data_IF_745548322154
#
_entry.id   IF_745548322154
#
_cell.length_a   1.000
_cell.length_b   1.000
_cell.length_c   1.000
_cell.angle_alpha   90.00
_cell.angle_beta   90.00
_cell.angle_gamma   90.00
#
_symmetry.space_group_name_H-M   'P 1'
#
loop_
_entity.id
_entity.type
_entity.pdbx_description
1 polymer ?
#
# COMPACT_ATOMS: atom_id res chain seq x y z
N UNK A 1 5.40 -21.26 -4.04
CA UNK A 1 4.21 -20.13 -3.57
C UNK A 1 4.23 -19.05 -4.41
N UNK A 2 2.82 -18.66 -5.39
CA UNK A 2 2.79 -17.53 -6.00
C UNK A 2 2.35 -16.38 -4.78
N UNK A 3 3.40 -15.40 -4.65
CA UNK A 3 3.23 -13.72 -4.24
C UNK A 3 2.34 -13.03 -5.21
N UNK A 4 0.99 -12.94 -5.15
CA UNK A 4 0.21 -12.00 -5.60
C UNK A 4 0.15 -10.76 -4.58
N UNK A 5 1.22 -9.92 -4.92
CA UNK A 5 0.71 -8.74 -4.15
C UNK A 5 -0.22 -7.79 -4.79
N UNK A 6 -1.24 -7.48 -3.86
CA UNK A 6 -1.90 -6.65 -4.53
C UNK A 6 -2.06 -5.22 -4.02
N UNK A 7 -1.53 -4.18 -4.68
CA UNK A 7 -1.17 -2.90 -4.24
C UNK A 7 -3.10 -2.32 -3.96
N UNK A 8 -3.69 -2.21 -3.13
CA UNK A 8 -5.11 -1.36 -2.79
C UNK A 8 -4.54 -0.68 -2.09
N UNK A 9 -4.46 0.66 -2.56
CA UNK A 9 -4.53 2.20 -2.30
C UNK A 9 -5.94 2.24 -1.68
N UNK A 10 -5.99 2.43 -0.25
CA UNK A 10 -7.09 2.61 0.41
C UNK A 10 -6.74 3.94 0.89
N UNK A 11 -8.13 4.60 0.69
CA UNK A 11 -8.16 6.20 1.92
C UNK A 11 -9.27 5.71 2.54
N UNK A 12 -9.40 5.95 3.51
CA UNK A 12 -9.98 5.71 4.78
C UNK A 12 -10.69 7.11 4.51
N UNK A 13 -12.03 7.31 4.53
CA UNK A 13 -12.33 8.68 4.53
C UNK A 13 -13.00 8.72 5.64
N UNK A 14 -12.38 9.14 6.85
CA UNK A 14 -12.80 9.01 8.39
C UNK A 14 -14.03 10.21 8.81
N UNK A 15 -15.04 9.78 9.04
CA UNK A 15 -15.88 10.90 9.69
C UNK A 15 -15.47 11.27 10.92
N UNK A 16 -15.59 12.35 11.42
CA UNK A 16 -14.39 13.42 12.31
C UNK A 16 -15.00 12.62 14.06
N UNK A 17 -15.74 11.29 14.02
CA UNK A 17 -16.01 10.71 14.92
C UNK A 17 -15.08 9.52 15.24
N UNK A 18 -14.54 8.94 14.52
CA UNK A 18 -13.86 7.64 14.41
C UNK A 18 -11.66 8.24 14.87
N UNK A 19 -11.74 9.34 14.50
CA UNK A 19 -10.16 9.53 14.27
C UNK A 19 -10.34 9.89 16.05
N UNK A 20 -10.99 10.07 16.90
CA UNK A 20 -10.90 10.39 18.34
C UNK A 20 -10.35 8.55 19.25
N UNK A 21 -11.25 7.79 18.54
CA UNK A 21 -11.19 6.77 18.65
C UNK A 21 -9.72 5.54 18.62
N UNK A 22 -9.33 6.09 17.57
CA UNK A 22 -8.08 4.93 17.11
C UNK A 22 -6.66 5.39 17.85
N UNK A 23 -6.57 6.51 19.26
CA UNK A 23 -5.27 7.03 19.10
C UNK A 23 -4.92 5.80 20.47
N UNK A 24 -5.11 4.62 20.32
CA UNK A 24 -4.05 3.61 21.41
C UNK A 24 -3.07 2.99 20.58
N UNK A 25 -2.31 3.60 19.88
CA UNK A 25 -0.87 3.13 19.21
C UNK A 25 0.17 3.68 18.34
N UNK A 26 -0.19 4.30 17.54
CA UNK A 26 1.06 5.41 16.90
C UNK A 26 1.64 6.05 17.42
N UNK A 27 2.56 6.49 17.87
CA UNK A 27 3.25 8.03 18.26
C UNK A 27 2.88 8.76 17.20
N UNK A 28 1.26 9.61 17.56
CA UNK A 28 1.37 10.66 16.87
C UNK A 28 2.17 11.56 16.84
N UNK A 29 2.55 12.47 15.71
CA UNK A 29 3.30 13.47 15.45
C UNK A 29 3.07 14.68 16.30
N UNK A 30 3.40 14.89 17.75
CA UNK A 30 2.83 15.86 18.35
C UNK A 30 3.09 17.35 17.73
N UNK A 31 1.53 17.93 17.66
CA UNK A 31 1.50 18.99 17.12
C UNK A 31 2.36 19.90 17.77
N UNK A 32 3.51 20.11 17.46
CA UNK A 32 4.09 21.26 17.89
C UNK A 32 3.29 22.28 19.10
N UNK A 33 3.23 22.10 20.13
CA UNK A 33 2.33 23.02 20.91
C UNK A 33 3.35 24.25 21.17
N UNK A 34 3.75 24.58 20.71
CA UNK A 34 5.17 25.79 20.74
C UNK A 34 3.93 26.81 20.17
N UNK A 35 3.14 26.80 18.74
CA UNK A 35 2.47 27.18 18.06
C UNK A 35 1.18 27.78 18.79
N UNK A 36 0.88 27.28 20.45
CA UNK A 36 -0.37 27.66 20.59
C UNK A 36 -0.17 28.49 22.02
N UNK A 37 -0.95 29.70 21.73
CA UNK A 37 -0.33 31.06 23.37
C UNK A 37 -1.05 29.90 24.44
N UNK A 38 -0.52 30.27 25.41
CA UNK A 38 -0.85 30.57 27.17
C UNK A 38 -2.32 30.67 26.81
N UNK A 39 -2.73 31.59 26.64
CA UNK A 39 -4.76 31.99 26.69
C UNK A 39 -5.36 31.05 25.90
N UNK A 40 -4.91 30.05 24.77
CA UNK A 40 -5.59 29.19 24.84
C UNK A 40 -5.63 27.97 25.06
N UNK A 41 -4.27 27.67 25.46
CA UNK A 41 -4.14 26.48 26.13
C UNK A 41 -4.74 26.08 27.87
N UNK A 42 -4.58 27.51 28.21
CA UNK A 42 -5.36 27.34 29.64
C UNK A 42 -7.21 27.95 29.45
N UNK A 43 -7.58 28.39 28.17
CA UNK A 43 -9.07 27.70 28.45
C UNK A 43 -9.89 27.23 28.82
N UNK A 44 -10.81 27.45 29.55
CA UNK A 44 -11.42 26.45 30.59
C UNK A 44 -12.63 25.93 30.20
N UNK A 45 -13.25 26.19 28.47
CA UNK A 45 -13.91 25.40 27.87
C UNK A 45 -13.62 25.17 26.03
N UNK A 46 -13.99 24.59 25.76
CA UNK A 46 -13.82 24.31 24.17
C UNK A 46 -14.76 25.47 23.13
N UNK A 47 -15.61 26.24 23.73
CA UNK A 47 -16.08 28.08 23.39
C UNK A 47 -15.22 28.32 23.46
N UNK A 48 -14.48 28.78 24.61
CA UNK A 48 -13.38 29.83 24.72
C UNK A 48 -12.11 29.63 24.59
N UNK A 49 -12.14 27.90 23.84
CA UNK A 49 -10.58 27.83 23.20
C UNK A 49 -10.90 27.89 21.60
N UNK A 50 -12.38 27.83 21.30
CA UNK A 50 -12.20 28.45 19.73
C UNK A 50 -12.51 30.11 19.54
N UNK A 51 -13.00 30.40 20.38
CA UNK A 51 -13.26 32.26 20.23
C UNK A 51 -11.45 32.87 20.54
N UNK A 52 -11.06 32.16 21.17
CA UNK A 52 -9.49 32.90 21.22
C UNK A 52 -8.45 32.41 19.84
N UNK A 53 -8.91 31.18 19.83
CA UNK A 53 -7.90 30.87 18.46
C UNK A 53 -8.72 31.32 17.22
N UNK A 54 -10.02 31.39 16.97
CA UNK A 54 -10.16 32.21 16.19
C UNK A 54 -9.40 33.84 15.91
N UNK A 55 -9.56 34.74 17.15
CA UNK A 55 -8.99 35.65 17.35
C UNK A 55 -7.58 35.68 16.89
N UNK A 56 -6.71 34.81 17.21
CA UNK A 56 -5.16 34.46 17.29
C UNK A 56 -5.27 34.53 15.24
N UNK A 57 -6.10 33.52 14.99
CA UNK A 57 -5.61 33.71 13.25
C UNK A 57 -6.50 35.05 12.81
N UNK A 58 -7.30 35.89 13.27
CA UNK A 58 -7.97 37.37 12.53
C UNK A 58 -6.28 38.23 12.96
N UNK A 59 -5.35 38.00 13.71
CA UNK A 59 -4.27 38.92 14.10
C UNK A 59 -3.39 38.36 13.14
N UNK A 60 -3.14 36.96 13.27
CA UNK A 60 -2.07 36.74 12.07
C UNK A 60 -2.45 37.09 10.71
N UNK A 61 -3.80 37.04 10.15
CA UNK A 61 -3.91 37.71 9.33
C UNK A 61 -3.88 38.96 8.64
N UNK A 62 -3.88 39.36 9.78
CA UNK A 62 -4.05 41.18 9.16
C UNK A 62 -2.14 41.39 9.83
N UNK A 63 -1.50 41.09 10.37
CA UNK A 63 -0.15 41.38 10.34
C UNK A 63 0.58 40.62 9.05
N UNK A 64 0.48 39.35 8.59
CA UNK A 64 0.83 39.21 7.20
C UNK A 64 0.07 40.48 5.86
N UNK A 65 -1.10 40.38 6.40
CA UNK A 65 -1.70 41.74 5.43
C UNK A 65 -0.56 43.13 5.49
N UNK A 66 -0.24 43.45 6.90
CA UNK A 66 0.73 44.75 7.24
C UNK A 66 1.86 44.30 6.31
N UNK A 67 2.49 42.92 6.69
CA UNK A 67 3.32 43.02 6.27
C UNK A 67 3.70 42.71 4.84
N UNK A 68 3.20 42.23 3.76
CA UNK A 68 2.67 42.88 2.68
C UNK A 68 2.17 43.57 1.64
N UNK A 69 1.57 45.05 2.33
CA UNK A 69 1.16 45.95 2.16
C UNK A 69 2.57 47.31 2.20
N UNK A 70 3.15 46.32 3.21
CA UNK A 70 4.49 47.88 4.31
C UNK A 70 4.13 48.71 5.00
N UNK A 71 2.51 48.34 5.57
CA UNK A 71 2.23 49.06 6.72
C UNK A 71 2.46 48.91 8.28
N UNK A 72 3.39 47.62 8.27
CA UNK A 72 4.26 47.06 9.94
C UNK A 72 4.99 47.83 9.86
N UNK A 73 4.83 48.23 11.30
CA UNK A 73 6.10 48.99 12.05
C UNK A 73 7.37 48.34 11.76
N UNK A 74 7.65 47.41 11.59
CA UNK A 74 8.81 47.14 11.39
C UNK A 74 8.89 45.90 10.25
N UNK A 75 9.24 46.31 9.30
CA UNK A 75 9.64 45.07 7.54
C UNK A 75 10.54 44.40 8.35
N UNK A 76 10.63 43.01 7.82
CA UNK A 76 11.85 42.51 7.41
C UNK A 76 13.07 42.94 6.21
N UNK A 77 14.17 43.20 6.98
CA UNK A 77 15.36 43.39 6.31
C UNK A 77 15.76 43.27 4.88
N UNK A 78 15.82 42.01 4.65
CA UNK A 78 15.56 41.61 3.18
C UNK A 78 13.98 40.46 2.60
N UNK A 79 14.68 39.95 1.66
CA UNK A 79 13.49 39.44 0.99
C UNK A 79 13.25 37.94 1.49
N UNK A 80 14.41 37.22 1.85
CA UNK A 80 14.62 35.61 2.09
C UNK A 80 14.03 35.89 3.89
N UNK A 81 14.73 36.58 4.57
CA UNK A 81 13.51 37.31 5.72
C UNK A 81 12.38 37.40 5.78
N UNK A 82 11.49 37.71 4.86
CA UNK A 82 10.59 38.27 4.52
C UNK A 82 10.10 37.00 4.39
N UNK A 83 10.53 36.02 3.22
CA UNK A 83 9.62 35.10 3.10
C UNK A 83 9.71 34.04 4.03
N UNK A 84 10.66 34.35 5.25
CA UNK A 84 10.38 33.26 6.30
C UNK A 84 9.51 33.70 7.27
N UNK A 85 9.37 34.72 7.60
CA UNK A 85 8.98 35.40 8.26
C UNK A 85 6.91 35.38 8.15
N UNK A 86 6.41 35.18 6.38
CA UNK A 86 5.13 34.73 6.01
C UNK A 86 5.26 33.36 6.18
N UNK A 87 6.52 32.83 5.77
CA UNK A 87 5.96 31.12 5.97
C UNK A 87 5.94 30.83 7.52
N UNK A 88 6.08 31.37 8.55
CA UNK A 88 6.17 31.16 9.65
C UNK A 88 4.27 31.51 10.08
N UNK A 89 4.09 32.78 9.67
CA UNK A 89 2.79 33.18 10.07
C UNK A 89 2.11 31.93 9.11
N UNK A 90 2.13 31.96 7.75
CA UNK A 90 1.47 30.45 7.50
C UNK A 90 1.13 29.06 8.16
N UNK A 91 2.07 28.88 8.82
CA UNK A 91 2.40 27.55 9.69
C UNK A 91 1.46 27.84 10.96
N UNK A 92 1.62 28.68 11.59
CA UNK A 92 0.37 29.22 12.73
C UNK A 92 -0.70 29.35 12.36
N UNK A 93 -1.43 29.81 10.88
CA UNK A 93 -2.53 30.31 10.88
C UNK A 93 -3.25 29.01 10.51
N UNK A 94 -2.16 27.84 10.04
CA UNK A 94 -2.96 26.48 9.28
C UNK A 94 -3.01 25.67 10.38
N UNK A 95 -2.03 25.88 11.28
CA UNK A 95 -2.14 25.14 12.58
C UNK A 95 -3.50 25.54 13.27
N UNK A 96 -3.75 26.52 13.69
CA UNK A 96 -4.72 27.39 14.39
C UNK A 96 -6.10 26.99 13.60
N UNK A 97 -6.04 26.74 12.34
CA UNK A 97 -7.47 26.48 11.65
C UNK A 97 -7.37 24.80 11.81
N UNK A 98 -6.63 23.87 12.16
CA UNK A 98 -6.52 22.71 11.80
C UNK A 98 -7.68 22.32 13.32
N UNK A 99 -7.49 23.37 14.32
CA UNK A 99 -8.30 23.08 15.62
C UNK A 99 -9.57 22.98 15.02
N UNK A 100 -10.13 23.39 13.64
CA UNK A 100 -11.53 23.45 13.70
C UNK A 100 -11.97 22.59 12.47
N UNK A 101 -11.07 22.53 11.25
CA UNK A 101 -10.92 21.66 10.32
C UNK A 101 -10.46 20.38 10.25
N UNK A 102 -9.92 19.81 11.81
CA UNK A 102 -9.06 18.34 11.82
C UNK A 102 -8.02 18.43 10.79
N UNK A 103 -7.29 17.27 10.82
CA UNK A 103 -5.72 16.87 10.00
C UNK A 103 -6.57 16.21 9.40
N UNK A 104 -6.20 15.68 8.38
CA UNK A 104 -6.68 14.53 7.43
C UNK A 104 -4.80 13.73 7.14
N UNK A 105 -5.02 13.00 7.92
CA UNK A 105 -3.83 11.58 7.52
C UNK A 105 -4.12 11.06 6.65
N UNK A 106 -3.02 10.50 5.54
CA UNK A 106 -3.29 9.30 4.62
C UNK A 106 -2.34 8.69 5.52
N UNK A 107 -2.65 7.30 5.49
CA UNK A 107 -1.80 6.55 5.77
C UNK A 107 -1.93 4.85 4.93
N UNK A 108 -1.20 4.76 3.79
CA UNK A 108 -1.09 3.64 2.72
C UNK A 108 -1.07 2.01 3.83
N UNK A 109 -1.51 1.34 4.04
CA UNK A 109 -1.17 0.01 4.72
C UNK A 109 -1.12 -0.93 3.03
N UNK A 110 0.17 -1.25 3.26
CA UNK A 110 0.44 -2.91 2.28
C UNK A 110 -0.34 -3.98 2.94
N UNK A 111 -1.19 -5.26 2.05
CA UNK A 111 -1.01 -6.56 2.81
C UNK A 111 -0.69 -7.44 2.07
N UNK A 112 -0.61 -8.79 2.28
CA UNK A 112 -0.16 -9.20 1.86
C UNK A 112 -0.82 -10.82 1.75
N UNK A 113 -1.59 -11.24 0.66
CA UNK A 113 -2.49 -12.43 0.50
C UNK A 113 -1.26 -13.54 -0.56
N UNK A 114 -1.27 -14.85 0.43
CA UNK A 114 -0.59 -15.88 -0.68
C UNK A 114 -1.56 -17.16 -0.79
N UNK A 115 -2.04 -17.23 -1.52
CA UNK A 115 -2.56 -18.78 -2.05
C UNK A 115 -1.57 -19.37 -3.08
N UNK A 116 -1.53 -21.16 -2.68
CA UNK A 116 -1.41 -21.60 -3.26
C UNK A 116 -2.60 -22.54 -4.23
N UNK A 117 -2.77 -22.45 -5.44
CA UNK A 117 -4.00 -22.89 -6.01
C UNK A 117 -3.53 -24.33 -6.47
N UNK A 118 -4.68 -25.10 -6.27
CA UNK A 118 -4.12 -27.00 -6.75
C UNK A 118 -5.20 -26.93 -8.01
N UNK A 119 -5.89 -26.22 -8.43
CA UNK A 119 -7.05 -26.33 -9.03
C UNK A 119 -8.12 -24.70 -10.01
N UNK A 120 -8.82 -24.13 -10.02
CA UNK A 120 -9.56 -23.47 -10.42
C UNK A 120 -10.05 -22.93 -9.23
N UNK A 121 -10.02 -21.92 -9.18
CA UNK A 121 -10.63 -21.46 -7.65
C UNK A 121 -12.45 -20.43 -8.37
N UNK A 122 -13.08 -20.43 -7.69
CA UNK A 122 -14.75 -20.07 -8.32
C UNK A 122 -15.11 -19.43 -6.62
N UNK A 123 -15.16 -18.15 -6.83
CA UNK A 123 -15.36 -16.91 -5.30
C UNK A 123 -14.84 -17.81 -4.35
N UNK A 124 -13.12 -18.13 -4.42
CA UNK A 124 -12.42 -18.01 -3.64
C UNK A 124 -12.57 -16.12 -2.28
N UNK A 125 -12.61 -16.94 -1.10
CA UNK A 125 -12.71 -15.60 -0.66
C UNK A 125 -11.01 -15.33 0.31
N UNK A 126 -10.80 -13.87 -0.62
CA UNK A 126 -9.35 -13.48 -0.31
C UNK A 126 -9.19 -13.04 1.46
N UNK A 127 -9.77 -11.65 1.49
CA UNK A 127 -9.82 -11.63 2.61
C UNK A 127 -11.34 -10.77 2.64
N UNK A 128 -11.78 -10.11 3.65
CA UNK A 128 -13.22 -9.43 3.92
C UNK A 128 -12.28 -7.89 4.05
N UNK A 129 -13.06 -6.78 3.57
CA UNK A 129 -12.98 -5.64 3.77
C UNK A 129 -13.95 -4.90 4.82
N UNK A 130 -13.94 -4.25 5.99
CA UNK A 130 -14.58 -3.38 6.37
C UNK A 130 -14.22 -1.86 6.61
N UNK A 131 -14.92 -1.31 6.42
CA UNK A 131 -14.95 0.43 6.65
C UNK A 131 -14.57 1.20 8.04
N UNK A 132 -14.70 0.51 8.72
CA UNK A 132 -14.35 0.94 10.16
C UNK A 132 -12.93 0.11 10.81
N UNK A 133 -12.69 -1.60 9.81
CA UNK A 133 -11.52 -1.76 10.16
C UNK A 133 -10.29 -1.77 8.93
N UNK A 134 -10.69 -1.59 8.05
CA UNK A 134 -9.95 -1.86 6.92
C UNK A 134 -9.56 -3.04 6.64
N UNK A 135 -8.85 -3.89 6.23
CA UNK A 135 -8.84 -5.33 5.74
C UNK A 135 -8.56 -6.28 7.00
N UNK A 136 -9.52 -7.26 6.50
CA UNK A 136 -9.78 -8.05 7.96
C UNK A 136 -10.01 -9.31 7.42
N UNK A 137 -9.48 -10.77 8.04
CA UNK A 137 -9.58 -11.93 7.40
C UNK A 137 -10.54 -12.42 6.83
N UNK A 138 -9.96 -13.46 6.11
CA UNK A 138 -11.27 -14.04 5.23
C UNK A 138 -12.60 -14.74 6.05
N UNK A 139 -12.05 -15.24 7.32
CA UNK A 139 -13.62 -15.61 8.30
C UNK A 139 -14.18 -14.59 8.82
N UNK A 140 -13.69 -13.41 9.24
CA UNK A 140 -14.53 -12.26 10.05
C UNK A 140 -15.57 -11.57 9.07
N UNK A 141 -16.80 -12.06 9.78
CA UNK A 141 -17.88 -11.93 8.82
C UNK A 141 -18.33 -10.59 8.80
N UNK A 142 -17.43 -9.46 10.03
CA UNK A 142 -17.83 -8.29 10.05
C UNK A 142 -17.55 -7.23 8.59
N UNK A 143 -16.72 -8.02 7.84
CA UNK A 143 -16.17 -7.45 6.46
C UNK A 143 -17.25 -7.89 4.89
N UNK A 144 -17.14 -6.69 4.23
CA UNK A 144 -17.23 -6.99 2.54
C UNK A 144 -16.70 -7.95 2.13
N UNK A 145 -16.80 -9.10 1.78
CA UNK A 145 -15.03 -10.63 1.29
C UNK A 145 -15.53 -9.96 -0.10
N UNK A 146 -14.12 -10.19 -0.65
CA UNK A 146 -13.64 -9.83 -1.55
C UNK A 146 -13.04 -11.67 -2.47
N UNK A 147 -13.37 -11.36 -3.62
CA UNK A 147 -13.54 -12.90 -3.94
C UNK A 147 -12.57 -13.03 -5.14
N UNK A 148 -11.50 -13.92 -5.45
CA UNK A 148 -10.80 -14.35 -6.60
C UNK A 148 -11.52 -15.40 -6.94
N UNK A 149 -11.43 -15.43 -8.42
CA UNK A 149 -11.70 -16.56 -9.25
C UNK A 149 -10.49 -16.70 -10.42
N UNK A 150 -10.17 -17.77 -10.50
CA UNK A 150 -9.03 -18.38 -10.98
C UNK A 150 -9.12 -18.95 -11.68
N UNK A 151 -8.88 -19.01 -13.20
CA UNK A 151 -9.27 -20.50 -14.46
C UNK A 151 -8.13 -20.59 -15.11
N UNK A 152 -7.34 -21.76 -15.22
CA UNK A 152 -6.24 -22.34 -15.90
C UNK A 152 -6.82 -21.98 -17.67
N UNK A 153 -5.61 -21.31 -18.21
CA UNK A 153 -5.45 -20.89 -19.59
C UNK A 153 -4.87 -21.54 -20.01
N UNK A 154 -3.46 -21.92 -19.29
CA UNK A 154 -2.81 -22.80 -20.22
C UNK A 154 -2.47 -23.99 -18.56
N UNK A 155 -2.86 -25.43 -18.89
CA UNK A 155 -2.52 -26.45 -18.06
C UNK A 155 -1.87 -27.34 -18.43
N UNK A 156 -0.74 -27.84 -17.83
CA UNK A 156 0.00 -29.31 -18.15
C UNK A 156 -0.99 -30.32 -17.70
N UNK A 157 -1.00 -31.21 -18.33
CA UNK A 157 -1.64 -32.48 -18.25
C UNK A 157 -1.47 -32.85 -16.68
N UNK A 158 -2.42 -33.27 -15.96
CA UNK A 158 -2.34 -33.88 -14.51
C UNK A 158 -2.10 -35.44 -14.99
N UNK A 159 -0.38 -35.40 -14.21
CA UNK A 159 -0.27 -36.56 -13.86
C UNK A 159 -0.53 -37.61 -13.20
N UNK A 160 -0.62 -38.98 -13.32
CA UNK A 160 -0.64 -40.25 -11.56
C UNK A 160 0.28 -40.31 -11.00
N UNK A 161 0.64 -40.58 -10.15
CA UNK A 161 1.46 -40.75 -8.89
C UNK A 161 2.56 -41.25 -9.72
N UNK A 162 2.63 -42.47 -10.40
CA UNK A 162 3.46 -43.13 -10.87
C UNK A 162 3.98 -42.67 -12.10
N UNK A 163 3.13 -41.96 -13.21
CA UNK A 163 3.69 -41.23 -14.42
C UNK A 163 4.47 -39.75 -13.75
N UNK A 164 4.34 -39.52 -13.00
CA UNK A 164 4.74 -38.30 -12.00
C UNK A 164 6.22 -38.84 -12.02
N UNK A 165 6.15 -39.86 -11.00
CA UNK A 165 7.51 -40.63 -10.20
C UNK A 165 8.83 -40.44 -11.57
N UNK A 166 7.95 -41.22 -12.99
CA UNK A 166 8.69 -41.63 -13.86
C UNK A 166 9.14 -40.26 -14.47
N UNK A 167 8.15 -39.59 -15.05
CA UNK A 167 8.70 -37.98 -15.18
C UNK A 167 9.90 -37.14 -14.75
N UNK A 168 10.05 -36.93 -12.95
CA UNK A 168 10.94 -37.25 -12.03
C UNK A 168 12.40 -37.99 -12.17
N UNK A 169 11.83 -38.87 -12.21
CA UNK A 169 13.08 -40.14 -12.43
C UNK A 169 14.03 -39.52 -14.01
N UNK A 170 13.71 -39.38 -14.98
CA UNK A 170 13.59 -38.83 -16.50
C UNK A 170 14.48 -37.46 -16.43
N UNK A 171 14.40 -36.89 -15.74
CA UNK A 171 15.10 -35.10 -15.79
C UNK A 171 16.10 -35.48 -14.85
N UNK A 172 16.86 -34.62 -16.47
CA UNK A 172 18.63 -34.70 -16.10
C UNK A 172 19.22 -33.23 -15.81
N UNK A 173 20.39 -32.93 -15.57
CA UNK A 173 20.73 -32.08 -15.20
C UNK A 173 20.10 -30.79 -14.25
N UNK A 174 19.86 -29.33 -14.75
CA UNK A 174 19.31 -28.33 -13.69
C UNK A 174 17.69 -28.35 -13.74
N UNK A 175 16.90 -28.88 -13.33
CA UNK A 175 15.58 -28.64 -13.08
C UNK A 175 14.74 -27.49 -12.32
N UNK A 176 14.13 -27.14 -13.62
CA UNK A 176 13.60 -25.47 -13.75
C UNK A 176 11.96 -25.84 -13.80
N UNK A 177 11.44 -24.96 -13.26
CA UNK A 177 9.81 -24.87 -13.62
C UNK A 177 9.18 -24.27 -14.78
N UNK A 178 8.59 -25.15 -15.71
CA UNK A 178 7.62 -24.16 -16.76
C UNK A 178 6.11 -24.04 -16.48
N UNK A 179 5.70 -23.03 -15.82
CA UNK A 179 4.41 -22.68 -15.41
C UNK A 179 3.30 -22.61 -16.25
N UNK A 180 2.26 -22.99 -15.68
CA UNK A 180 0.97 -22.47 -16.93
C UNK A 180 0.69 -21.22 -16.75
N UNK A 181 -0.65 -21.12 -17.32
CA UNK A 181 -0.94 -20.09 -17.25
C UNK A 181 -2.41 -20.04 -16.67
N UNK A 182 -3.12 -18.41 -15.98
CA UNK A 182 -4.21 -18.23 -15.52
C UNK A 182 -4.98 -16.96 -15.54
N UNK A 183 -5.81 -17.27 -15.51
CA UNK A 183 -6.94 -15.57 -15.87
C UNK A 183 -6.98 -15.59 -14.37
N UNK A 184 -6.92 -14.40 -14.14
CA UNK A 184 -7.34 -13.81 -12.43
C UNK A 184 -7.99 -12.78 -12.87
N UNK A 185 -9.56 -13.15 -11.87
CA UNK A 185 -10.13 -11.96 -11.18
C UNK A 185 -10.80 -11.88 -10.37
N UNK A 186 -10.61 -10.39 -9.75
CA UNK A 186 -11.14 -10.09 -7.95
C UNK A 186 -12.03 -9.10 -8.21
N UNK A 187 -12.90 -9.76 -7.46
CA UNK A 187 -14.40 -9.01 -7.13
C UNK A 187 -14.64 -8.86 -5.60
N UNK A 188 -15.42 -7.29 -6.01
CA UNK A 188 -16.30 -6.86 -4.47
C UNK A 188 -17.88 -6.48 -4.84
N UNK A 189 -18.48 -6.54 -4.31
CA UNK A 189 -19.96 -6.25 -4.57
C UNK A 189 -20.24 -6.26 -5.91
N UNK A 190 -19.66 -7.13 -6.68
CA UNK A 190 -20.40 -7.65 -8.03
C UNK A 190 -19.26 -6.58 -9.14
N UNK A 191 -18.18 -5.97 -8.26
CA UNK A 191 -17.29 -5.08 -9.48
C UNK A 191 -16.45 -5.68 -8.97
N UNK A 192 -15.51 -5.73 -10.41
CA UNK A 192 -14.39 -6.19 -10.88
C UNK A 192 -13.25 -5.54 -10.12
N UNK A 193 -12.57 -5.59 -9.13
CA UNK A 193 -11.69 -4.55 -8.84
C UNK A 193 -9.82 -4.76 -9.64
N UNK A 194 -10.28 -6.06 -10.00
CA UNK A 194 -8.70 -6.22 -10.77
C UNK A 194 -8.90 -7.69 -12.00
N UNK A 195 -8.58 -7.44 -12.93
CA UNK A 195 -8.38 -8.61 -14.28
C UNK A 195 -6.95 -8.72 -14.46
N UNK A 196 -6.46 -9.79 -14.98
CA UNK A 196 -5.33 -10.43 -15.15
C UNK A 196 -5.00 -11.42 -15.55
N UNK A 197 -3.72 -12.06 -15.76
CA UNK A 197 -2.57 -13.50 -16.22
C UNK A 197 -2.03 -13.35 -15.15
N UNK A 198 -1.66 -14.75 -14.81
CA UNK A 198 -0.80 -14.85 -14.26
C UNK A 198 -0.02 -16.15 -14.60
N UNK A 199 1.53 -16.34 -14.43
CA UNK A 199 2.13 -17.88 -14.37
C UNK A 199 2.32 -18.33 -13.51
N UNK A 200 1.43 -19.11 -13.11
CA UNK A 200 0.96 -20.50 -12.20
C UNK A 200 1.73 -21.79 -12.60
N UNK A 201 2.90 -21.94 -11.34
CA UNK A 201 3.62 -22.70 -11.01
C UNK A 201 2.98 -24.20 -11.18
N UNK A 202 2.03 -24.26 -10.10
CA UNK A 202 1.44 -25.32 -9.99
C UNK A 202 0.23 -26.06 -10.42
N UNK A 203 0.30 -25.24 -12.09
CA UNK A 203 -0.61 -25.72 -13.64
C UNK A 203 0.54 -26.27 -14.59
N UNK A 204 1.73 -25.80 -13.68
CA UNK A 204 2.59 -25.80 -14.80
C UNK A 204 3.68 -27.96 -14.84
N UNK A 205 4.57 -27.98 -15.46
CA UNK A 205 5.16 -28.81 -15.56
C UNK A 205 6.96 -28.49 -14.81
N UNK A 206 7.31 -29.73 -14.93
CA UNK A 206 9.24 -29.58 -14.52
C UNK A 206 9.55 -30.01 -15.72
N UNK A 207 11.04 -29.36 -16.05
CA UNK A 207 12.12 -29.60 -17.40
C UNK A 207 13.08 -29.82 -16.73
N UNK A 208 14.19 -30.70 -17.48
CA UNK A 208 15.26 -30.13 -16.97
C UNK A 208 16.37 -30.02 -18.32
N UNK A 209 17.34 -29.01 -18.04
CA UNK A 209 18.34 -28.65 -18.45
C UNK A 209 19.18 -29.63 -18.92
N UNK A 210 19.88 -29.72 -20.53
CA UNK A 210 20.90 -31.09 -20.37
C UNK A 210 21.98 -30.52 -19.99
N UNK A 211 22.84 -31.21 -19.28
CA UNK A 211 23.88 -31.35 -18.62
C UNK A 211 25.17 -30.51 -20.24
N UNK A 212 24.82 -31.60 -21.39
CA UNK A 212 25.67 -31.03 -22.25
C UNK A 212 25.86 -29.32 -22.37
N UNK A 213 24.68 -28.66 -22.16
CA UNK A 213 24.39 -26.98 -22.57
C UNK A 213 26.01 -26.30 -21.86
N UNK A 214 26.41 -26.93 -20.38
CA UNK A 214 27.49 -26.21 -19.21
C UNK A 214 28.71 -27.06 -19.59
N UNK A 215 29.00 -27.81 -20.44
CA UNK A 215 30.26 -28.89 -20.75
C UNK A 215 31.30 -27.58 -21.91
N UNK A 216 30.66 -26.84 -22.46
CA UNK A 216 31.85 -25.41 -23.04
C UNK A 216 32.45 -24.71 -22.11
N UNK A 217 33.87 -25.21 -21.61
CA UNK A 217 34.54 -24.31 -21.17
C UNK A 217 34.85 -23.07 -21.70
N UNK A 218 34.80 -22.79 -23.26
CA UNK A 218 35.19 -21.56 -23.67
C UNK A 218 33.79 -20.55 -24.12
N UNK A 219 32.37 -21.44 -24.13
CA UNK A 219 31.24 -20.31 -24.17
C UNK A 219 30.60 -21.30 -22.76
N UNK A 220 30.84 -20.71 -21.76
CA UNK A 220 30.05 -20.68 -20.63
C UNK A 220 28.47 -20.30 -20.55
N UNK A 221 27.97 -21.37 -20.43
CA UNK A 221 26.31 -20.88 -20.59
C UNK A 221 25.68 -20.37 -19.08
N UNK A 222 24.88 -19.20 -18.95
CA UNK A 222 24.71 -18.77 -17.71
C UNK A 222 22.97 -18.96 -17.93
N UNK A 223 22.36 -19.57 -16.87
CA UNK A 223 21.15 -19.10 -16.89
C UNK A 223 20.61 -18.68 -15.65
N UNK A 224 19.56 -17.54 -15.66
CA UNK A 224 18.86 -17.02 -14.83
C UNK A 224 17.57 -17.69 -15.09
N UNK A 225 17.18 -17.79 -13.48
CA UNK A 225 15.69 -18.37 -12.59
C UNK A 225 14.89 -16.82 -12.34
N UNK A 226 13.47 -17.10 -12.17
CA UNK A 226 12.84 -16.19 -11.61
C UNK A 226 12.76 -16.73 -10.09
N UNK A 227 12.93 -15.79 -9.06
CA UNK A 227 13.32 -16.77 -8.21
C UNK A 227 12.04 -17.65 -7.40
N UNK A 228 10.49 -16.43 -8.03
CA UNK A 228 9.18 -16.82 -7.27
C UNK A 228 8.49 -17.91 -7.71
N UNK A 229 8.97 -18.36 -9.08
CA UNK A 229 8.25 -18.94 -9.94
C UNK A 229 9.63 -20.26 -10.07
N UNK A 230 10.95 -20.61 -10.00
CA UNK A 230 11.63 -21.49 -10.52
C UNK A 230 12.08 -21.44 -12.16
N UNK A 231 10.90 -20.48 -12.80
CA UNK A 231 10.86 -20.66 -14.14
C UNK A 231 12.46 -20.19 -15.09
N UNK A 232 12.51 -20.39 -16.21
CA UNK A 232 13.83 -19.94 -16.80
C UNK A 232 13.84 -18.29 -17.11
N UNK A 233 14.34 -17.19 -16.28
CA UNK A 233 14.06 -15.60 -17.29
C UNK A 233 14.83 -15.87 -18.30
N UNK A 234 16.20 -15.96 -18.31
CA UNK A 234 17.26 -15.65 -19.35
C UNK A 234 18.15 -17.32 -19.87
N UNK A 235 18.57 -17.48 -20.99
CA UNK A 235 19.96 -17.43 -21.13
C UNK A 235 20.97 -17.26 -21.66
N UNK A 236 21.87 -16.98 -21.27
CA UNK A 236 23.09 -16.12 -21.80
C UNK A 236 24.27 -17.15 -22.13
N UNK A 237 24.90 -16.53 -23.07
CA UNK A 237 26.38 -17.23 -23.56
C UNK A 237 26.91 -16.72 -23.75
#
# INVERSE_FOLDING_TARGET
GLLCSINAEYTPVESELDAAKKNKGSQQKVTDTSVFSEELLMAGSTAKQAEVAAKQIYRIRESRLNILTGEADNLPPDGEAMKLVIQQLEEQEKALTNLFTGILTKETEHYEVSIIPHDNLDKEVLFRFSKQLGIVDADDLGGTPVYMNLKATERAPILDAKEAEKKDKSLKGIVYNVPGKASIEILMNKKTLYKGEAQITQFGTREGLAPVMFEDKKAPVKVLFYPETGAIKQIIQ
#
